data_IF_695785364739
#
_entry.id   IF_695785364739
#
_cell.length_a   1.000
_cell.length_b   1.000
_cell.length_c   1.000
_cell.angle_alpha   90.00
_cell.angle_beta   90.00
_cell.angle_gamma   90.00
#
_symmetry.space_group_name_H-M   'P 1'
#
loop_
_entity.id
_entity.type
_entity.pdbx_description
1 polymer ?
#
# COMPACT_ATOMS: atom_id res chain seq x y z
N UNK A 1 -5.69 -11.22 45.40
CA UNK A 1 -7.08 -10.05 45.48
C UNK A 1 -7.60 -9.74 44.28
N UNK A 2 -6.55 -9.50 43.75
CA UNK A 2 -6.37 -8.75 42.35
C UNK A 2 -7.02 -9.32 40.91
N UNK A 3 -7.27 -10.99 41.32
CA UNK A 3 -7.90 -11.65 40.16
C UNK A 3 -9.08 -11.36 39.78
N UNK A 4 -9.91 -11.05 41.23
CA UNK A 4 -11.83 -11.00 41.37
C UNK A 4 -11.77 -9.61 41.61
N UNK A 5 -11.08 -8.42 41.42
CA UNK A 5 -11.25 -7.31 40.94
C UNK A 5 -11.39 -7.21 39.35
N UNK A 6 -10.46 -7.80 38.80
CA UNK A 6 -10.52 -8.21 37.56
C UNK A 6 -11.04 -8.80 36.47
N UNK A 7 -11.70 -9.88 37.17
CA UNK A 7 -12.99 -10.23 36.74
C UNK A 7 -14.58 -9.60 36.87
N UNK A 8 -14.74 -8.95 38.12
CA UNK A 8 -15.96 -7.82 38.25
C UNK A 8 -15.75 -6.68 37.08
N UNK A 9 -14.45 -6.23 36.68
CA UNK A 9 -14.24 -5.26 35.59
C UNK A 9 -14.67 -5.73 34.41
N UNK A 10 -14.32 -6.83 33.91
CA UNK A 10 -14.53 -7.62 33.01
C UNK A 10 -15.92 -7.58 32.86
N UNK A 11 -16.77 -8.36 33.91
CA UNK A 11 -18.30 -8.53 34.17
C UNK A 11 -19.30 -7.47 33.40
N UNK A 12 -18.75 -5.92 34.28
CA UNK A 12 -19.20 -4.74 33.66
C UNK A 12 -18.97 -4.13 32.89
N UNK A 13 -18.02 -5.04 32.05
CA UNK A 13 -17.70 -4.10 30.17
C UNK A 13 -18.69 -4.74 29.41
N UNK A 14 -18.69 -6.17 29.91
CA UNK A 14 -19.33 -7.29 28.97
C UNK A 14 -20.87 -6.87 28.67
N UNK A 15 -21.61 -6.81 29.85
CA UNK A 15 -22.90 -5.96 30.23
C UNK A 15 -22.87 -4.28 29.64
N UNK A 16 -21.83 -3.75 29.56
CA UNK A 16 -22.26 -2.10 28.96
C UNK A 16 -21.81 -2.15 27.35
N UNK A 17 -21.03 -3.30 26.77
CA UNK A 17 -21.11 -3.63 25.24
C UNK A 17 -22.71 -4.22 24.95
N UNK A 18 -23.08 -5.30 25.91
CA UNK A 18 -24.57 -5.86 25.86
C UNK A 18 -25.38 -4.64 25.39
N UNK A 19 -25.56 -3.62 26.39
CA UNK A 19 -26.77 -2.72 26.43
C UNK A 19 -26.32 -1.74 25.34
N UNK A 20 -25.28 -0.95 25.05
CA UNK A 20 -24.83 -0.93 23.71
C UNK A 20 -24.85 -1.54 22.27
N UNK A 21 -25.08 -2.73 22.50
CA UNK A 21 -25.62 -3.53 21.55
C UNK A 21 -26.75 -3.84 21.40
N UNK A 22 -27.95 -3.79 22.26
CA UNK A 22 -29.49 -3.70 22.13
C UNK A 22 -29.58 -2.17 21.69
N UNK A 23 -29.17 -1.11 22.15
CA UNK A 23 -29.28 0.61 21.91
C UNK A 23 -29.14 0.46 19.96
N UNK A 24 -28.05 -0.21 20.12
CA UNK A 24 -27.61 0.26 18.35
C UNK A 24 -28.85 -0.72 17.09
N UNK A 25 -29.49 -1.61 17.87
CA UNK A 25 -30.35 -2.67 17.24
C UNK A 25 -31.79 -1.96 17.88
N UNK A 26 -32.17 -0.68 18.49
CA UNK A 26 -33.70 0.08 19.00
C UNK A 26 -34.22 0.53 17.84
N UNK A 27 -35.40 0.59 17.21
CA UNK A 27 -36.11 0.98 15.94
C UNK A 27 -36.12 2.19 16.29
N UNK A 28 -35.66 2.82 17.09
CA UNK A 28 -35.65 4.28 17.53
C UNK A 28 -34.55 5.17 16.52
N UNK A 29 -34.43 6.34 15.65
CA UNK A 29 -33.49 7.07 15.39
C UNK A 29 -32.69 7.27 16.51
N UNK A 30 -33.22 7.98 17.63
CA UNK A 30 -32.51 8.64 18.76
C UNK A 30 -31.50 8.25 18.92
N UNK A 31 -32.34 7.08 19.48
CA UNK A 31 -31.07 6.00 20.52
C UNK A 31 -30.59 5.62 19.72
N UNK A 32 -30.82 5.11 18.31
CA UNK A 32 -29.96 4.58 17.61
C UNK A 32 -28.22 5.25 17.29
N UNK A 33 -28.60 6.44 17.25
CA UNK A 33 -27.62 7.57 16.54
C UNK A 33 -26.76 7.95 18.26
N UNK A 34 -27.40 7.93 19.00
CA UNK A 34 -26.73 7.92 20.57
C UNK A 34 -25.73 6.90 20.61
N UNK A 35 -26.25 5.49 20.25
CA UNK A 35 -25.57 4.40 20.65
C UNK A 35 -24.11 4.40 19.79
N UNK A 36 -24.73 5.16 18.58
CA UNK A 36 -23.04 4.58 17.92
C UNK A 36 -22.41 6.03 17.93
N UNK A 37 -22.42 7.01 18.23
CA UNK A 37 -21.60 8.01 19.34
C UNK A 37 -20.75 7.36 20.25
N UNK A 38 -21.28 6.99 21.44
CA UNK A 38 -20.93 5.74 22.01
C UNK A 38 -20.14 5.15 21.82
N UNK A 39 -20.42 4.27 20.96
CA UNK A 39 -19.32 2.84 20.32
C UNK A 39 -18.15 3.38 19.73
N UNK A 40 -18.49 4.64 18.79
CA UNK A 40 -16.85 5.12 18.38
C UNK A 40 -16.20 6.06 19.16
N UNK A 41 -16.79 6.50 20.29
CA UNK A 41 -15.67 6.70 21.57
C UNK A 41 -15.10 5.92 22.30
N UNK A 42 -16.19 4.99 22.32
CA UNK A 42 -15.57 3.44 22.98
C UNK A 42 -14.32 3.10 22.35
N UNK A 43 -14.65 2.88 20.94
CA UNK A 43 -13.26 2.06 19.99
C UNK A 43 -12.01 3.29 19.97
N UNK A 44 -12.41 4.01 19.71
CA UNK A 44 -11.31 5.08 19.76
C UNK A 44 -10.80 5.45 21.28
N UNK A 45 -11.21 5.33 22.40
CA UNK A 45 -10.65 4.81 24.07
C UNK A 45 -9.47 3.67 24.27
N UNK A 46 -10.07 2.62 23.60
CA UNK A 46 -9.71 1.76 23.31
C UNK A 46 -8.46 1.29 22.53
N UNK A 47 -8.03 2.31 21.73
CA UNK A 47 -6.75 2.52 20.61
C UNK A 47 -5.94 3.23 21.37
N UNK A 48 -5.63 2.25 22.61
CA UNK A 48 -4.02 1.87 23.11
C UNK A 48 -2.81 2.34 22.33
N UNK A 49 -1.94 3.07 21.91
CA UNK A 49 -0.75 2.84 21.09
C UNK A 49 0.15 1.51 21.21
N UNK A 50 -0.72 0.65 20.28
CA UNK A 50 -0.32 -0.87 20.21
C UNK A 50 1.48 -0.19 20.08
N UNK A 51 1.81 -1.18 21.08
CA UNK A 51 3.43 -0.90 21.48
C UNK A 51 4.42 -1.86 20.52
N UNK A 52 4.04 -2.61 19.91
CA UNK A 52 4.56 -2.58 18.48
C UNK A 52 4.02 -2.53 17.02
N UNK A 53 4.23 -1.25 17.09
CA UNK A 53 4.34 -0.84 15.76
C UNK A 53 5.07 -1.38 14.78
N UNK A 54 5.64 -2.42 14.27
CA UNK A 54 6.71 -2.98 13.31
C UNK A 54 5.96 -2.40 12.04
N UNK A 55 5.97 -0.90 11.28
CA UNK A 55 6.11 -0.65 10.57
C UNK A 55 7.00 -1.32 8.91
N UNK A 56 6.50 -2.49 9.14
CA UNK A 56 6.83 -3.05 7.76
C UNK A 56 5.98 -3.44 6.82
N UNK A 57 5.06 -2.35 6.80
CA UNK A 57 4.20 -2.10 5.53
C UNK A 57 4.66 -0.68 5.16
N UNK A 58 4.89 -0.42 4.33
CA UNK A 58 5.57 0.58 3.57
C UNK A 58 3.78 1.09 3.13
N UNK A 59 3.14 1.27 3.72
CA UNK A 59 1.38 1.69 3.36
C UNK A 59 1.17 3.04 2.36
N UNK A 60 0.91 3.10 1.61
CA UNK A 60 0.79 4.66 0.78
C UNK A 60 0.53 5.69 1.66
N UNK A 61 1.24 6.93 1.41
CA UNK A 61 1.49 7.50 2.79
C UNK A 61 0.61 8.89 2.00
N UNK A 62 -0.44 8.48 0.74
CA UNK A 62 -1.21 9.47 0.17
C UNK A 62 -2.01 8.07 -0.24
N UNK A 63 -3.01 7.37 0.24
CA UNK A 63 -4.26 7.02 -0.52
C UNK A 63 -5.22 7.83 -0.87
N UNK A 64 -5.65 7.57 -2.21
CA UNK A 64 -6.49 8.12 -2.94
C UNK A 64 -7.98 8.65 -1.45
N UNK A 65 -8.23 9.50 -1.69
CA UNK A 65 -9.44 10.05 -0.62
C UNK A 65 -10.60 9.05 -1.15
N UNK A 66 -11.17 7.95 -0.44
CA UNK A 66 -12.15 7.13 -0.37
C UNK A 66 -13.24 8.49 -1.40
N UNK A 67 -14.41 8.05 -1.95
CA UNK A 67 -14.95 8.38 -2.51
C UNK A 67 -15.89 8.88 -1.65
N UNK A 68 -16.58 10.04 -2.12
CA UNK A 68 -17.83 10.36 -0.60
C UNK A 68 -18.38 8.80 -0.93
N UNK A 69 -19.11 8.48 0.40
CA UNK A 69 -19.74 7.76 0.62
C UNK A 69 -21.15 8.60 0.82
N UNK A 70 -21.57 8.66 -0.64
CA UNK A 70 -22.87 9.28 -0.37
C UNK A 70 -23.92 8.10 0.52
N UNK A 71 -24.05 8.15 1.07
CA UNK A 71 -25.37 7.46 2.15
C UNK A 71 -26.79 7.22 1.87
N UNK A 72 -26.77 7.12 0.39
CA UNK A 72 -28.14 6.84 -0.69
C UNK A 72 -28.40 5.83 -1.38
N UNK A 73 -27.18 4.79 -1.48
CA UNK A 73 -27.41 3.57 -2.27
C UNK A 73 -26.66 2.16 -1.71
N UNK A 74 -27.48 1.61 -1.02
CA UNK A 74 -27.89 0.88 0.15
C UNK A 74 -27.67 -0.30 -0.53
N UNK A 75 -27.54 -0.58 -2.35
CA UNK A 75 -27.42 -1.89 -2.37
C UNK A 75 -26.09 -2.75 -3.10
N UNK A 76 -26.17 -3.93 -2.55
CA UNK A 76 -24.95 -4.63 -2.62
C UNK A 76 -24.40 -4.34 -4.34
N UNK A 77 -25.63 -4.39 -5.32
CA UNK A 77 -25.25 -4.25 -6.75
C UNK A 77 -24.23 -2.90 -7.09
N UNK A 78 -24.49 -1.92 -6.53
CA UNK A 78 -24.04 -1.11 -6.09
C UNK A 78 -22.25 -0.95 -5.49
N UNK A 79 -22.01 -1.64 -4.53
CA UNK A 79 -20.70 -1.44 -3.60
C UNK A 79 -20.25 -2.77 -4.83
N UNK A 80 -20.45 -3.68 -5.10
CA UNK A 80 -19.74 -4.67 -6.41
C UNK A 80 -19.30 -3.37 -7.07
N UNK A 81 -20.28 -2.52 -8.45
CA UNK A 81 -19.94 -1.61 -9.34
C UNK A 81 -18.65 -0.53 -8.95
N UNK A 82 -18.84 -0.40 -7.56
CA UNK A 82 -17.90 0.69 -6.85
C UNK A 82 -16.27 0.07 -6.78
N UNK A 83 -16.29 -1.49 -6.07
CA UNK A 83 -15.19 -2.00 -6.26
C UNK A 83 -14.99 -2.32 -7.55
N UNK A 84 -15.53 -2.66 -8.40
CA UNK A 84 -15.47 -3.27 -10.12
C UNK A 84 -14.46 -1.69 -10.73
N UNK A 85 -15.15 -0.54 -10.69
CA UNK A 85 -14.26 0.45 -11.25
C UNK A 85 -13.45 1.20 -10.41
N UNK A 86 -12.82 0.80 -9.07
CA UNK A 86 -11.47 0.83 -8.60
C UNK A 86 -10.63 -0.41 -9.07
N UNK A 87 -11.16 -0.99 -9.15
CA UNK A 87 -10.12 -2.48 -9.50
C UNK A 87 -9.78 -2.30 -10.59
N UNK A 88 -10.59 -1.87 -12.05
CA UNK A 88 -10.36 -1.32 -13.19
C UNK A 88 -9.40 0.01 -13.22
N UNK A 89 -9.48 0.92 -12.18
CA UNK A 89 -9.11 1.88 -12.40
C UNK A 89 -7.30 1.86 -11.98
N UNK A 90 -7.23 0.84 -10.84
CA UNK A 90 -6.01 0.19 -10.44
C UNK A 90 -4.88 -0.12 -11.47
N UNK A 91 -5.87 -1.61 -12.44
CA UNK A 91 -5.43 -1.73 -13.59
C UNK A 91 -4.91 -1.58 -14.42
N UNK A 92 -5.43 -0.24 -15.04
CA UNK A 92 -5.43 1.05 -15.67
C UNK A 92 -3.84 1.62 -15.31
N UNK A 93 -3.94 1.98 -14.66
CA UNK A 93 -2.73 2.96 -13.55
C UNK A 93 -1.28 1.86 -13.73
N UNK A 94 -1.52 0.60 -13.06
CA UNK A 94 -0.45 -0.40 -13.43
C UNK A 94 0.14 -0.27 -14.69
N UNK A 95 -1.27 -0.48 -15.90
CA UNK A 95 -0.69 -0.40 -17.30
C UNK A 95 -0.15 0.41 -17.58
N UNK A 96 -0.21 1.73 -17.23
CA UNK A 96 -0.03 3.00 -17.79
C UNK A 96 1.49 3.39 -17.19
N UNK A 97 1.75 2.50 -16.24
CA UNK A 97 3.16 2.65 -16.12
C UNK A 97 4.03 1.83 -16.46
N UNK A 98 3.55 0.82 -16.22
CA UNK A 98 4.32 -0.44 -17.06
C UNK A 98 4.65 -0.37 -18.57
N UNK A 99 3.66 0.40 -19.46
CA UNK A 99 4.01 1.16 -21.26
C UNK A 99 5.08 2.21 -20.66
N UNK A 100 5.26 2.86 -19.58
CA UNK A 100 6.07 4.17 -19.46
C UNK A 100 7.56 3.27 -19.57
N UNK A 101 7.92 2.10 -18.40
CA UNK A 101 9.32 1.77 -18.12
C UNK A 101 9.21 0.85 -18.90
N UNK A 102 8.56 0.08 -19.90
CA UNK A 102 9.15 -0.91 -21.17
C UNK A 102 9.75 0.52 -22.09
N UNK A 103 9.04 1.48 -22.44
CA UNK A 103 9.95 2.55 -22.88
C UNK A 103 11.10 3.12 -22.78
N UNK A 104 11.51 3.25 -21.47
CA UNK A 104 12.49 3.29 -20.79
C UNK A 104 13.52 2.39 -21.21
N UNK A 105 13.16 0.96 -20.84
CA UNK A 105 13.95 -0.24 -20.94
C UNK A 105 14.15 -0.73 -22.72
N UNK A 106 12.97 0.09 -23.21
CA UNK A 106 13.57 -0.10 -24.89
C UNK A 106 14.84 1.24 -25.31
N UNK A 107 14.47 2.16 -25.10
CA UNK A 107 16.02 3.27 -24.61
C UNK A 107 16.81 3.23 -24.29
N UNK A 108 17.12 2.23 -22.95
CA UNK A 108 18.32 1.68 -22.43
C UNK A 108 18.65 0.68 -22.66
N UNK A 109 18.16 -0.24 -23.68
CA UNK A 109 19.03 -0.95 -24.17
C UNK A 109 19.18 -0.82 -25.74
N UNK A 110 18.81 0.05 -26.24
CA UNK A 110 19.46 0.99 -27.52
C UNK A 110 20.99 1.54 -27.25
N UNK A 111 20.92 2.35 -26.03
CA UNK A 111 22.14 2.92 -25.51
C UNK A 111 23.19 1.91 -25.55
N UNK A 112 22.32 1.06 -24.51
CA UNK A 112 23.51 -0.12 -24.49
C UNK A 112 24.24 -1.02 -25.61
N UNK A 113 23.42 -0.96 -26.39
CA UNK A 113 23.92 -1.78 -28.00
C UNK A 113 24.70 -0.69 -28.48
N UNK A 114 25.14 0.90 -27.90
CA UNK A 114 25.99 1.81 -29.03
C UNK A 114 26.75 1.72 -28.29
N UNK A 115 27.05 1.27 -26.70
CA UNK A 115 28.10 1.06 -25.81
C UNK A 115 28.35 2.11 -24.84
N UNK A 116 27.08 3.09 -24.97
CA UNK A 116 26.79 4.20 -24.09
C UNK A 116 26.17 3.70 -22.95
N UNK A 117 27.26 2.99 -21.74
CA UNK A 117 26.89 2.17 -20.58
C UNK A 117 26.60 3.52 -19.67
N UNK A 118 26.22 4.93 -19.84
CA UNK A 118 26.19 5.53 -18.99
C UNK A 118 24.96 6.37 -18.98
N UNK A 119 24.33 6.56 -20.54
CA UNK A 119 23.34 6.79 -20.79
C UNK A 119 22.20 4.96 -20.29
N UNK A 120 22.73 4.74 -20.97
CA UNK A 120 22.11 2.87 -20.42
C UNK A 120 21.43 2.95 -18.55
N UNK A 121 22.39 2.90 -18.15
CA UNK A 121 21.90 3.25 -16.83
C UNK A 121 20.98 4.04 -16.12
N UNK A 122 21.05 5.50 -16.85
CA UNK A 122 20.06 6.60 -16.34
C UNK A 122 19.12 5.95 -16.85
N UNK A 123 18.36 5.62 -18.20
CA UNK A 123 17.55 5.53 -19.16
C UNK A 123 16.74 3.98 -17.91
N UNK A 124 17.45 2.89 -17.72
CA UNK A 124 17.00 2.10 -16.61
C UNK A 124 17.29 2.34 -15.19
N UNK A 125 17.45 3.74 -14.54
CA UNK A 125 16.79 4.31 -13.28
C UNK A 125 15.46 5.28 -13.37
N UNK A 126 15.45 5.56 -14.76
CA UNK A 126 14.38 6.37 -14.96
C UNK A 126 13.16 5.81 -15.07
N UNK A 127 13.12 4.85 -15.42
CA UNK A 127 12.52 3.33 -15.59
C UNK A 127 11.94 2.69 -14.09
N UNK A 128 12.91 2.34 -13.48
CA UNK A 128 12.57 2.04 -12.27
C UNK A 128 12.27 3.33 -11.43
N UNK A 129 12.19 4.53 -11.07
CA UNK A 129 11.39 5.43 -10.75
C UNK A 129 9.92 5.40 -11.06
N UNK A 130 9.95 4.38 -12.35
CA UNK A 130 8.35 4.95 -12.68
C UNK A 130 7.29 3.48 -12.55
N UNK A 131 8.20 2.49 -12.47
CA UNK A 131 7.91 0.90 -11.98
C UNK A 131 9.24 0.10 -11.31
N UNK A 132 9.18 0.55 -10.18
CA UNK A 132 10.06 -0.15 -9.17
C UNK A 132 9.83 -1.50 -9.35
N UNK A 133 8.95 -3.02 -9.74
CA UNK A 133 8.77 -4.18 -9.75
C UNK A 133 9.19 -4.31 -11.14
N UNK A 134 9.84 -3.58 -11.55
CA UNK A 134 10.63 -4.30 -13.39
C UNK A 134 11.92 -4.95 -12.97
N UNK A 135 11.86 -6.36 -12.99
CA UNK A 135 12.83 -7.09 -12.88
C UNK A 135 13.78 -7.13 -13.71
N UNK A 136 13.65 -7.04 -15.15
CA UNK A 136 14.72 -6.83 -15.95
C UNK A 136 15.58 -5.72 -15.85
N UNK A 137 15.00 -4.10 -15.56
CA UNK A 137 15.61 -3.18 -15.00
C UNK A 137 16.72 -2.80 -14.56
N UNK A 138 16.75 -3.79 -13.18
CA UNK A 138 17.61 -4.31 -12.27
C UNK A 138 18.63 -5.30 -13.18
N UNK A 139 18.24 -6.55 -13.78
CA UNK A 139 19.38 -6.76 -14.49
C UNK A 139 20.37 -6.01 -15.65
N UNK A 140 19.97 -5.65 -16.37
CA UNK A 140 20.07 -4.83 -17.15
C UNK A 140 21.07 -4.24 -16.45
N UNK A 141 20.85 -3.28 -15.59
CA UNK A 141 22.04 -2.23 -14.74
C UNK A 141 23.39 -3.06 -14.35
N UNK A 142 22.87 -4.37 -13.96
CA UNK A 142 23.89 -4.89 -12.90
C UNK A 142 25.18 -5.87 -14.19
N UNK A 143 24.40 -6.02 -15.66
CA UNK A 143 25.21 -6.82 -16.12
C UNK A 143 26.13 -5.48 -16.90
N UNK A 144 26.04 -4.41 -16.88
CA UNK A 144 26.54 -2.99 -17.17
C UNK A 144 27.63 -2.81 -16.38
N UNK A 145 27.71 -2.99 -14.98
CA UNK A 145 28.47 -3.09 -13.94
C UNK A 145 29.53 -3.97 -14.29
N UNK A 146 29.35 -5.29 -14.71
CA UNK A 146 29.90 -6.39 -14.74
C UNK A 146 30.95 -6.25 -15.58
N UNK A 147 30.49 -5.45 -16.93
CA UNK A 147 31.03 -5.67 -18.21
C UNK A 147 32.29 -4.23 -17.83
N UNK A 148 31.97 -3.30 -17.27
CA UNK A 148 32.73 -2.10 -16.79
C UNK A 148 33.79 -2.51 -16.09
N UNK A 149 33.42 -3.71 -15.23
CA UNK A 149 34.53 -4.44 -14.23
C UNK A 149 35.33 -4.81 -14.51
N UNK A 150 35.18 -6.07 -16.25
CA UNK A 150 35.62 -6.81 -16.80
C UNK A 150 36.61 -6.23 -18.06
N UNK A 151 36.00 -5.00 -18.30
CA UNK A 151 37.02 -4.09 -18.93
C UNK A 151 38.62 -3.69 -18.37
N UNK A 152 38.03 -3.18 -17.00
CA UNK A 152 39.17 -2.42 -16.26
C UNK A 152 40.15 -3.75 -16.06
N UNK A 153 39.60 -4.69 -15.45
CA UNK A 153 40.61 -6.28 -15.34
C UNK A 153 41.31 -6.51 -16.32
N UNK A 154 40.47 -6.30 -17.77
CA UNK A 154 41.90 -6.69 -19.14
C UNK A 154 42.46 -5.13 -19.39
N UNK A 155 42.23 -4.05 -18.97
CA UNK A 155 42.72 -2.51 -18.99
C UNK A 155 44.26 -3.36 -18.11
N UNK A 156 44.31 -3.69 -16.67
CA UNK A 156 45.04 -4.00 -16.33
C UNK A 156 45.92 -4.89 -16.60
N UNK A 157 45.59 -6.13 -17.35
CA UNK A 157 46.10 -7.17 -17.65
C UNK A 157 47.60 -6.35 -18.79
N UNK A 158 46.75 -5.64 -19.31
CA UNK A 158 47.35 -5.06 -20.85
C UNK A 158 48.64 -4.08 -20.20
N UNK A 159 48.70 -3.53 -18.98
CA UNK A 159 49.78 -2.74 -18.37
C UNK A 159 50.98 -3.55 -17.72
N UNK A 160 50.72 -4.62 -17.05
CA UNK A 160 51.64 -5.27 -16.75
C UNK A 160 52.46 -6.45 -17.28
#
# INVERSE_FOLDING_TARGET
MDKLEDLEIFLKTVDEISELVMDLKSPEVDVQHKALERADCYVAALDEPCSTKVNKTTINTKPPLPPPLDLQNESPDNFMKIIERDAEDRRARRSAKAKKATVFKDKGNEAYAQEDYETAVKYYSDGLAELRDMQPLYTNRAQIKRERERERERECLLLM
#
